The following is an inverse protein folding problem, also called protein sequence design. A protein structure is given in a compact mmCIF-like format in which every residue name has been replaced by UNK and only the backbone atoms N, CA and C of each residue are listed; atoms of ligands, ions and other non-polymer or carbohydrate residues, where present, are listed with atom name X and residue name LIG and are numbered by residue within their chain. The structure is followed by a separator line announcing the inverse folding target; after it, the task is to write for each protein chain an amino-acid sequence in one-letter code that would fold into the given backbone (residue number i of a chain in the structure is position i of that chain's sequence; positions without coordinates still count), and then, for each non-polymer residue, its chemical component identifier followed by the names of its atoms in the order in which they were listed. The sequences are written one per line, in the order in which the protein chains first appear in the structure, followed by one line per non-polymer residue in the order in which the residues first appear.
data_IF_911902494803
#
_entry.id   IF_911902494803
#
_cell.length_a   1.000
_cell.length_b   1.000
_cell.length_c   1.000
_cell.angle_alpha   90.00
_cell.angle_beta   90.00
_cell.angle_gamma   90.00
#
_symmetry.space_group_name_H-M   'P 1'
#
loop_
_entity.id
_entity.type
_entity.pdbx_description
1 polymer ?
#
# COMPACT_ATOMS: atom_id res chain seq x y z
N UNK A 1 3.78 0.32 -16.98
CA UNK A 1 4.29 -1.42 -17.74
C UNK A 1 3.30 -2.13 -18.92
N UNK A 2 4.27 -2.60 -19.27
CA UNK A 2 3.55 -3.50 -20.95
C UNK A 2 3.36 -4.55 -20.73
N UNK A 3 1.92 -4.81 -20.97
CA UNK A 3 1.20 -5.89 -20.88
C UNK A 3 2.27 -7.38 -20.57
N UNK A 4 3.40 -7.83 -21.42
CA UNK A 4 3.69 -8.69 -21.72
C UNK A 4 4.86 -8.59 -20.67
N UNK A 5 5.13 -7.60 -19.62
CA UNK A 5 5.50 -7.28 -18.40
C UNK A 5 5.16 -7.72 -17.09
N UNK A 6 3.77 -7.71 -17.27
CA UNK A 6 2.77 -7.68 -16.44
C UNK A 6 2.35 -9.19 -16.55
N UNK A 7 2.01 -9.94 -17.26
CA UNK A 7 1.87 -11.57 -17.37
C UNK A 7 3.27 -12.01 -17.05
N UNK A 8 4.31 -12.03 -17.57
CA UNK A 8 5.79 -12.42 -16.85
C UNK A 8 5.71 -12.24 -15.62
N UNK A 9 5.55 -11.19 -14.49
CA UNK A 9 5.07 -10.71 -13.63
C UNK A 9 4.40 -11.96 -12.97
N UNK A 10 2.99 -11.70 -13.12
CA UNK A 10 1.71 -12.82 -12.63
C UNK A 10 2.62 -14.52 -12.56
N UNK A 11 3.19 -14.82 -13.77
CA UNK A 11 3.72 -16.40 -13.92
C UNK A 11 4.84 -16.76 -13.05
N UNK A 12 6.00 -15.65 -12.72
CA UNK A 12 7.01 -15.57 -11.66
C UNK A 12 6.25 -16.12 -10.50
N UNK A 13 5.12 -14.74 -9.95
CA UNK A 13 4.21 -15.17 -8.87
C UNK A 13 3.57 -16.41 -8.25
N UNK A 14 3.19 -16.71 -9.25
CA UNK A 14 1.79 -18.17 -9.39
C UNK A 14 3.27 -19.52 -9.32
N UNK A 15 4.21 -18.90 -9.83
CA UNK A 15 5.32 -20.15 -9.49
C UNK A 15 6.03 -20.16 -8.73
N UNK A 16 5.85 -19.04 -7.29
CA UNK A 16 6.36 -18.99 -6.12
C UNK A 16 5.21 -19.45 -4.76
N UNK A 17 4.03 -19.72 -5.18
CA UNK A 17 2.99 -19.23 -4.41
C UNK A 17 2.58 -21.09 -4.10
N UNK A 18 2.26 -21.17 -2.75
CA UNK A 18 1.71 -22.22 -2.33
C UNK A 18 0.34 -21.86 -2.57
N UNK A 19 0.05 -23.78 -2.42
CA UNK A 19 -1.53 -24.42 -2.84
C UNK A 19 -2.54 -23.80 -2.02
N UNK A 20 -2.08 -23.07 -1.02
CA UNK A 20 -2.94 -22.28 0.10
C UNK A 20 -2.76 -20.75 -0.20
N UNK A 21 -1.71 -20.29 -1.05
CA UNK A 21 -1.37 -18.63 -1.07
C UNK A 21 -1.83 -18.54 -2.46
N UNK A 22 -2.55 -16.96 -3.23
CA UNK A 22 -3.18 -16.92 -4.12
C UNK A 22 -2.83 -14.99 -4.25
N UNK A 23 -2.99 -14.55 -5.41
CA UNK A 23 -3.30 -13.24 -5.77
C UNK A 23 -4.35 -12.69 -5.53
N UNK A 24 -4.79 -12.21 -4.50
CA UNK A 24 -6.05 -11.26 -4.36
C UNK A 24 -5.83 -10.46 -5.42
N UNK A 25 -5.21 -9.22 -5.65
CA UNK A 25 -5.29 -8.07 -6.07
C UNK A 25 -3.91 -7.90 -7.27
N UNK A 26 -3.60 -7.45 -8.04
CA UNK A 26 -3.02 -6.46 -9.22
C UNK A 26 -3.05 -5.44 -9.72
N UNK A 27 -2.33 -4.41 -9.23
CA UNK A 27 -2.47 -3.16 -9.54
C UNK A 27 -1.48 -2.54 -10.48
N UNK A 28 -1.60 -1.95 -11.86
CA UNK A 28 -0.04 -1.41 -12.08
C UNK A 28 -0.03 0.22 -12.24
N UNK A 29 0.81 0.69 -12.14
CA UNK A 29 0.78 2.41 -12.61
C UNK A 29 1.05 2.54 -13.72
N UNK A 30 0.81 3.13 -14.58
CA UNK A 30 1.33 3.96 -15.90
C UNK A 30 2.51 4.31 -16.22
N UNK A 31 2.81 5.23 -15.16
CA UNK A 31 3.86 6.14 -15.26
C UNK A 31 5.38 5.56 -14.61
N UNK A 32 5.10 4.90 -13.44
CA UNK A 32 6.19 4.57 -12.59
C UNK A 32 6.56 2.75 -12.78
N UNK A 33 6.06 2.34 -13.80
CA UNK A 33 6.59 0.99 -14.25
C UNK A 33 6.38 0.03 -12.72
N UNK A 34 5.61 0.39 -11.99
CA UNK A 34 5.34 -0.90 -11.11
C UNK A 34 3.95 -1.34 -10.71
N UNK A 35 4.53 -2.18 -10.19
CA UNK A 35 2.64 -3.32 -9.78
C UNK A 35 2.71 -3.37 -8.29
N UNK A 36 1.62 -2.89 -7.55
CA UNK A 36 1.36 -3.46 -6.39
C UNK A 36 0.43 -4.55 -6.42
N UNK A 37 1.00 -5.41 -5.80
CA UNK A 37 -0.15 -7.23 -5.71
C UNK A 37 -0.01 -7.16 -3.82
N UNK A 38 -1.53 -7.73 -4.07
CA UNK A 38 -1.97 -8.25 -2.98
C UNK A 38 -2.32 -9.85 -2.51
N UNK A 39 -1.46 -10.39 -2.56
CA UNK A 39 -1.22 -11.95 -1.86
C UNK A 39 -2.18 -12.38 -0.78
N UNK A 40 -3.04 -13.64 -0.80
CA UNK A 40 -3.85 -14.09 0.23
C UNK A 40 -3.30 -15.13 0.14
N UNK A 41 -3.63 -15.68 1.67
CA UNK A 41 -3.66 -17.34 2.32
C UNK A 41 -5.47 -17.92 2.27
N UNK A 42 -5.48 -19.00 2.59
CA UNK A 42 -6.59 -19.92 3.10
C UNK A 42 -7.15 -19.48 4.24
N UNK A 43 -6.06 -18.51 5.28
CA UNK A 43 -6.10 -18.83 6.61
C UNK A 43 -6.93 -17.14 6.54
N UNK A 44 -7.42 -16.26 5.66
CA UNK A 44 -7.73 -15.27 5.48
C UNK A 44 -6.46 -14.24 5.93
N UNK A 45 -5.78 -14.50 5.38
CA UNK A 45 -4.31 -13.19 5.78
C UNK A 45 -3.64 -13.37 4.55
N UNK A 46 -3.43 -11.51 4.09
CA UNK A 46 -2.56 -11.56 3.53
C UNK A 46 -1.52 -10.48 3.55
N UNK A 47 -1.23 -10.07 2.25
CA UNK A 47 0.73 -9.52 2.50
C UNK A 47 0.39 -8.80 1.05
N UNK A 48 0.78 -7.28 1.06
CA UNK A 48 1.64 -6.20 0.13
C UNK A 48 2.70 -6.67 -0.08
N UNK A 49 3.17 -6.33 -1.61
CA UNK A 49 4.17 -6.24 -2.38
C UNK A 49 3.88 -5.46 -3.29
N UNK A 50 5.38 -4.55 -3.60
CA UNK A 50 5.77 -4.00 -4.77
C UNK A 50 6.81 -4.35 -5.15
N UNK A 51 6.47 -4.52 -6.83
CA UNK A 51 7.30 -4.84 -8.01
C UNK A 51 7.34 -3.71 -8.49
N UNK A 52 8.52 -3.11 -8.66
CA UNK A 52 9.66 -1.78 -9.17
C UNK A 52 11.09 -1.72 -9.66
N UNK A 53 11.27 -1.22 -10.71
CA UNK A 53 12.84 -1.04 -11.11
C UNK A 53 13.52 0.41 -10.54
N UNK A 54 12.64 1.04 -9.30
CA UNK A 54 13.39 1.64 -8.71
C UNK A 54 12.52 1.42 -7.08
N UNK A 55 13.63 1.96 -6.18
CA UNK A 55 13.23 2.05 -4.54
C UNK A 55 11.99 2.87 -4.40
N UNK A 56 11.44 2.74 -3.88
CA UNK A 56 9.98 3.57 -3.00
C UNK A 56 10.60 4.88 -2.61
N UNK A 57 9.67 6.17 -2.99
CA UNK A 57 10.60 7.32 -2.77
C UNK A 57 9.63 7.61 -1.10
N UNK A 58 9.25 7.25 -0.51
CA UNK A 58 8.76 7.31 0.80
C UNK A 58 9.28 5.98 1.64
N UNK A 59 9.64 6.32 3.02
CA UNK A 59 10.25 5.54 4.04
C UNK A 59 8.68 5.12 4.34
N UNK A 60 7.05 5.97 4.54
CA UNK A 60 6.27 5.57 5.11
C UNK A 60 5.40 4.37 4.00
N UNK A 61 6.13 3.99 2.77
CA UNK A 61 5.37 3.32 2.10
C UNK A 61 6.34 1.82 2.21
N UNK A 62 6.31 1.39 3.94
CA UNK A 62 6.99 0.31 3.87
C UNK A 62 6.75 -1.66 3.10
N UNK A 63 5.65 -1.56 2.03
CA UNK A 63 6.10 -2.47 1.41
C UNK A 63 6.82 -2.96 0.84
N UNK A 64 7.20 -3.70 1.01
CA UNK A 64 8.54 -5.00 0.52
C UNK A 64 8.27 -4.54 -0.70
N UNK A 65 9.49 -4.49 -1.29
CA UNK A 65 9.73 -3.95 -2.76
C UNK A 65 11.19 -4.94 -3.76
N UNK A 66 10.86 -5.07 -4.68
CA UNK A 66 11.49 -6.32 -5.09
C UNK A 66 11.90 -5.74 -6.38
N UNK A 67 12.58 -5.78 -6.84
CA UNK A 67 13.48 -5.65 -8.67
C UNK A 67 13.36 -6.56 -9.48
N UNK A 68 12.04 -6.31 -10.49
CA UNK A 68 11.74 -7.51 -11.42
C UNK A 68 12.44 -7.68 -12.74
N UNK A 69 13.67 -6.62 -13.16
CA UNK A 69 14.55 -6.77 -13.88
C UNK A 69 15.02 -7.97 -14.09
N UNK A 70 15.90 -8.76 -13.32
CA UNK A 70 16.65 -9.74 -12.89
C UNK A 70 15.28 -10.96 -12.74
N UNK A 71 14.91 -12.08 -13.41
CA UNK A 71 14.05 -12.94 -13.17
C UNK A 71 14.42 -13.87 -12.02
N UNK A 72 15.32 -14.30 -12.30
CA UNK A 72 16.39 -15.65 -11.25
C UNK A 72 16.17 -14.85 -9.66
N UNK A 73 17.20 -13.98 -9.92
CA UNK A 73 17.01 -13.14 -8.29
C UNK A 73 15.63 -12.45 -8.28
N UNK A 74 14.59 -12.37 -8.86
CA UNK A 74 13.43 -12.10 -8.31
C UNK A 74 12.89 -13.29 -7.96
N UNK A 75 12.96 -14.48 -8.32
CA UNK A 75 12.08 -15.98 -7.69
C UNK A 75 12.83 -15.56 -6.52
N UNK A 76 13.77 -16.21 -6.04
CA UNK A 76 14.93 -16.44 -5.33
C UNK A 76 14.92 -15.02 -4.04
N UNK A 77 14.57 -13.93 -4.43
CA UNK A 77 14.02 -12.93 -2.81
C UNK A 77 12.55 -13.12 -2.32
N UNK A 78 11.63 -13.73 -3.77
CA UNK A 78 10.27 -13.56 -3.28
C UNK A 78 10.32 -14.50 -2.48
N UNK A 79 10.82 -15.97 -2.96
CA UNK A 79 10.67 -17.08 -1.84
C UNK A 79 11.69 -16.63 -0.22
N UNK A 80 12.24 -16.27 -0.67
CA UNK A 80 12.87 -16.00 1.00
C UNK A 80 12.31 -15.25 1.74
N UNK A 81 11.69 -13.84 0.94
CA UNK A 81 10.87 -13.15 1.65
C UNK A 81 9.49 -13.85 2.52
N UNK A 82 9.02 -14.54 0.63
CA UNK A 82 7.46 -15.31 1.53
C UNK A 82 7.54 -16.52 2.39
N UNK A 83 8.73 -16.78 2.69
CA UNK A 83 9.22 -18.08 3.75
C UNK A 83 9.23 -17.29 5.21
N UNK A 84 9.66 -16.35 5.00
CA UNK A 84 9.72 -15.30 6.70
C UNK A 84 8.82 -14.01 7.20
N UNK A 85 8.21 -13.94 6.06
CA UNK A 85 7.16 -12.99 5.86
C UNK A 85 5.99 -12.98 6.94
N UNK A 86 5.77 -12.23 7.72
CA UNK A 86 4.69 -11.99 8.80
C UNK A 86 3.41 -11.84 8.19
N UNK A 87 2.37 -12.68 7.58
CA UNK A 87 1.26 -12.37 6.97
C UNK A 87 0.35 -11.67 8.13
N UNK A 88 -0.79 -10.52 7.81
CA UNK A 88 -1.80 -9.70 8.30
C UNK A 88 -2.83 -10.36 7.93
N UNK A 89 -3.59 -10.25 9.58
CA UNK A 89 -4.74 -10.06 9.58
C UNK A 89 -5.83 -8.87 9.28
N UNK A 90 -6.75 -9.34 8.02
CA UNK A 90 -8.06 -8.28 8.02
C UNK A 90 -9.06 -8.79 9.05
N UNK A 91 -9.07 -7.67 9.49
CA UNK A 91 -10.10 -7.41 10.66
C UNK A 91 -11.70 -6.33 10.30
N UNK A 92 -12.42 -6.40 11.38
CA UNK A 92 -13.73 -5.64 10.80
C UNK A 92 -13.24 -4.00 11.37
N UNK A 93 -12.23 -3.56 11.69
CA UNK A 93 -11.39 -1.85 11.90
C UNK A 93 -10.90 -1.92 10.87
N UNK A 94 -10.22 -2.63 10.48
CA UNK A 94 -9.43 -2.56 9.05
C UNK A 94 -9.78 -2.23 7.75
N UNK A 95 -11.37 -2.90 7.75
CA UNK A 95 -12.16 -3.07 6.86
C UNK A 95 -13.45 -1.66 7.15
N UNK A 96 -14.10 -0.97 8.04
CA UNK A 96 -14.33 0.22 9.04
C UNK A 96 -13.77 1.11 8.15
N UNK A 97 -11.82 1.57 8.85
CA UNK A 97 -11.55 2.30 8.00
C UNK A 97 -11.62 2.95 6.96
N UNK A 98 -11.28 1.75 6.38
CA UNK A 98 -11.04 1.79 4.44
C UNK A 98 -12.22 2.25 4.34
N UNK A 99 -13.51 1.55 3.94
CA UNK A 99 -14.82 2.33 3.82
C UNK A 99 -15.40 3.45 4.44
N UNK A 100 -14.90 3.68 5.44
CA UNK A 100 -14.82 5.39 5.78
C UNK A 100 -13.88 6.13 4.89
N UNK A 101 -13.28 5.87 4.49
CA UNK A 101 -12.01 6.34 3.60
C UNK A 101 -12.65 6.77 1.78
N UNK A 102 -13.29 5.35 1.65
CA UNK A 102 -13.61 5.13 0.12
C UNK A 102 -15.27 6.28 -0.09
N UNK A 103 -15.99 5.74 1.54
CA UNK A 103 -17.36 6.75 1.42
C UNK A 103 -17.01 8.30 1.93
N UNK A 104 -15.96 8.87 2.10
CA UNK A 104 -16.05 10.31 2.49
C UNK A 104 -15.23 10.64 1.05
N UNK A 105 -14.52 10.10 0.23
CA UNK A 105 -14.55 10.37 -1.63
C UNK A 105 -15.90 10.45 -1.98
N UNK A 106 -16.61 9.61 -1.70
CA UNK A 106 -18.05 9.62 -2.55
C UNK A 106 -18.65 11.22 -2.45
N UNK A 107 -18.16 11.53 -0.80
CA UNK A 107 -18.62 12.84 -0.38
C UNK A 107 -18.19 13.66 -0.25
N UNK A 108 -17.23 13.72 -1.36
CA UNK A 108 -16.45 15.53 -1.99
C UNK A 108 -15.38 15.34 -0.73
N UNK A 109 -14.83 14.16 0.36
CA UNK A 109 -13.86 14.42 1.13
C UNK A 109 -12.99 13.36 0.72
N UNK A 110 -11.84 13.91 1.17
CA UNK A 110 -10.41 13.51 1.13
C UNK A 110 -9.40 13.40 1.73
N UNK A 111 -8.80 12.52 2.49
CA UNK A 111 -7.99 12.12 3.21
C UNK A 111 -6.20 12.44 2.67
N UNK A 112 -5.74 13.59 3.11
CA UNK A 112 -4.26 13.56 3.03
C UNK A 112 -3.24 13.14 3.93
N UNK A 113 -2.21 12.28 3.29
CA UNK A 113 -1.18 12.15 4.41
C UNK A 113 -0.24 13.42 4.18
N UNK A 114 0.13 14.19 4.97
CA UNK A 114 1.40 15.09 4.66
C UNK A 114 2.58 14.92 4.34
N UNK A 115 3.63 14.73 3.85
CA UNK A 115 4.83 14.35 3.57
C UNK A 115 5.81 15.56 2.88
N UNK A 116 5.13 17.00 3.31
CA UNK A 116 6.01 17.89 3.03
C UNK A 116 7.34 17.67 4.03
N UNK A 117 8.91 18.32 3.49
CA UNK A 117 10.04 18.68 4.02
C UNK A 117 10.38 17.40 4.81
N UNK A 118 10.14 16.12 4.39
CA UNK A 118 10.72 14.93 4.91
C UNK A 118 10.69 15.23 6.47
N UNK A 119 9.79 15.63 6.97
CA UNK A 119 9.38 15.51 8.37
C UNK A 119 9.61 14.17 9.46
N UNK A 120 9.03 13.61 8.61
CA UNK A 120 9.03 11.82 8.62
C UNK A 120 9.96 11.06 8.05
N UNK A 121 10.56 11.60 7.23
CA UNK A 121 12.04 10.82 6.52
C UNK A 121 13.08 10.20 7.56
N UNK A 122 13.02 10.62 9.01
CA UNK A 122 13.67 10.23 10.13
C UNK A 122 12.98 9.83 11.37
N UNK A 123 11.47 8.97 11.10
CA UNK A 123 10.57 8.41 11.61
C UNK A 123 10.19 9.02 13.02
N UNK A 124 10.61 10.24 13.32
CA UNK A 124 10.44 11.35 14.75
C UNK A 124 9.49 11.74 15.46
N UNK A 125 8.17 11.96 14.20
CA UNK A 125 7.22 12.08 14.37
C UNK A 125 6.37 11.37 13.94
N UNK A 126 5.34 10.74 14.58
CA UNK A 126 4.13 9.71 13.99
C UNK A 126 3.05 10.58 12.56
N UNK A 127 2.75 10.28 11.67
CA UNK A 127 1.82 10.36 10.50
C UNK A 127 0.60 11.28 10.88
N UNK A 128 0.78 12.46 10.03
CA UNK A 128 -0.52 13.80 10.56
C UNK A 128 -1.37 13.48 8.74
N UNK A 129 -2.74 13.15 9.12
CA UNK A 129 -3.43 13.18 8.36
C UNK A 129 -4.08 14.60 8.26
N UNK A 130 -4.70 14.84 7.43
CA UNK A 130 -5.57 16.19 6.93
C UNK A 130 -7.21 15.63 5.79
N UNK A 131 -7.81 16.08 6.58
CA UNK A 131 -9.00 16.10 5.87
C UNK A 131 -8.98 17.47 4.62
N UNK A 132 -9.02 17.18 3.11
CA UNK A 132 -9.34 18.22 2.36
C UNK A 132 -11.27 18.10 1.81
N UNK A 133 -11.82 19.26 1.98
CA UNK A 133 -13.28 19.27 1.34
C UNK A 133 -13.44 20.32 0.70
N UNK A 134 -13.55 19.15 -0.40
CA UNK A 134 -13.55 20.10 -1.86
C UNK A 134 -15.15 19.64 -2.08
N UNK A 135 -15.58 21.26 -2.34
CA UNK A 135 -17.03 21.29 -3.46
C UNK A 135 -16.68 21.12 -4.99
N UNK A 136 -17.61 20.84 -5.46
CA UNK A 136 -17.21 20.26 -6.87
C UNK A 136 -17.57 21.38 -8.05
N UNK A 137 -17.39 22.92 -7.66
CA UNK A 137 -17.23 24.16 -8.51
C UNK A 137 -16.80 25.19 -7.05
N UNK A 138 -15.34 25.92 -7.35
CA UNK A 138 -15.23 26.77 -6.73
C UNK A 138 -13.91 26.25 -5.71
N UNK A 139 -12.66 25.83 -5.88
CA UNK A 139 -11.43 25.16 -5.06
C UNK A 139 -11.81 26.02 -3.62
N UNK A 140 -12.54 25.53 -2.39
CA UNK A 140 -11.73 26.48 -1.46
C UNK A 140 -11.13 25.13 -0.98
N UNK A 141 -10.26 24.77 -0.91
CA UNK A 141 -9.51 23.83 -0.09
C UNK A 141 -9.49 24.35 1.41
N UNK A 142 -9.60 23.20 2.47
CA UNK A 142 -9.89 23.95 3.69
C UNK A 142 -9.15 22.71 4.53
N UNK A 143 -8.20 22.89 4.83
CA UNK A 143 -7.37 22.04 5.83
C UNK A 143 -7.96 22.03 7.15
N UNK A 144 -8.50 20.88 7.15
CA UNK A 144 -8.66 20.82 8.80
C UNK A 144 -7.77 19.26 9.11
N UNK A 145 -6.68 19.78 10.08
CA UNK A 145 -6.32 19.21 11.12
C UNK A 145 -7.02 18.13 12.08
N UNK A 146 -7.32 16.51 11.65
CA UNK A 146 -7.56 16.05 12.44
C UNK A 146 -7.57 15.69 14.06
N UNK A 147 -8.76 15.99 14.81
CA UNK A 147 -8.30 15.66 16.91
C UNK A 147 -7.31 14.88 16.86
N UNK A 148 -6.45 15.06 18.06
CA UNK A 148 -5.23 14.41 17.81
C UNK A 148 -5.77 12.97 18.49
N UNK A 149 -6.99 12.75 19.03
CA UNK A 149 -7.30 11.34 19.18
C UNK A 149 -8.03 10.48 17.93
N UNK A 150 -8.44 11.03 16.89
CA UNK A 150 -8.67 10.61 15.33
C UNK A 150 -7.38 10.54 15.10
N UNK A 151 -6.41 11.10 14.59
CA UNK A 151 -5.16 11.03 14.14
C UNK A 151 -4.43 10.19 14.91
N UNK A 152 -4.42 9.72 16.33
CA UNK A 152 -3.90 8.55 16.94
C UNK A 152 -4.39 7.23 16.59
N UNK A 153 -5.64 7.39 16.33
CA UNK A 153 -6.47 5.85 15.50
C UNK A 153 -5.77 5.72 14.29
N UNK A 154 -5.64 7.03 13.28
CA UNK A 154 -5.22 6.58 11.91
C UNK A 154 -3.77 6.28 12.09
N UNK A 155 -2.69 6.54 13.10
CA UNK A 155 -1.41 6.40 13.28
C UNK A 155 -0.76 4.63 14.26
N UNK A 156 -1.65 4.96 14.46
CA UNK A 156 -1.55 3.31 15.27
C UNK A 156 -1.84 2.31 13.75
N UNK A 157 -2.99 2.70 12.43
CA UNK A 157 -2.98 1.74 11.93
C UNK A 157 -1.73 1.53 10.90
N UNK A 158 -0.79 2.60 10.78
CA UNK A 158 0.63 2.81 9.92
C UNK A 158 1.68 1.94 10.91
N UNK A 159 1.67 1.92 12.10
CA UNK A 159 2.75 1.37 12.84
C UNK A 159 3.01 -0.13 12.58
N UNK A 160 1.52 -0.75 12.59
CA UNK A 160 1.45 -1.89 12.05
C UNK A 160 1.72 -2.84 11.02
N UNK A 161 2.46 -1.99 9.67
CA UNK A 161 2.83 -2.78 8.55
C UNK A 161 4.66 -2.19 7.97
#
# INVERSE_FOLDING_TARGET
MKDHQEIQIRVVLASILTNDQRIISFHTTRKSESAYVLLGNNQGEFLAIRLSTHKAFSVFMSIPTFDYTDKVQLIEKLRDFLRRASWLQFNYHDYFALSMIVFAKQHGTEFQIDDSYTIFSEASQGMVFYQLLGRPRGKQVVLHAFEEDYNRVLADYTHKH
#
